data_IF_593063831462
#
_entry.id   IF_593063831462
#
_cell.length_a   1.000
_cell.length_b   1.000
_cell.length_c   1.000
_cell.angle_alpha   90.00
_cell.angle_beta   90.00
_cell.angle_gamma   90.00
#
_symmetry.space_group_name_H-M   'P 1'
#
loop_
_entity.id
_entity.type
_entity.pdbx_description
1 polymer ?
#
# COMPACT_ATOMS: atom_id res chain seq x y z
N UNK A 1 -10.25 38.87 13.70
CA UNK A 1 -11.07 37.85 13.86
C UNK A 1 -10.15 36.32 13.30
N UNK A 2 -10.05 35.49 14.60
CA UNK A 2 -9.45 34.38 14.43
C UNK A 2 -10.04 33.27 12.97
N UNK A 3 -8.84 33.28 12.30
CA UNK A 3 -9.32 32.09 10.88
C UNK A 3 -9.97 31.24 11.06
N UNK A 4 -10.81 30.54 11.15
CA UNK A 4 -11.95 28.81 11.36
C UNK A 4 -11.91 28.36 10.38
N UNK A 5 -10.89 28.56 9.06
CA UNK A 5 -10.76 27.52 7.62
C UNK A 5 -9.96 26.48 8.10
N UNK A 6 -10.88 24.98 7.65
CA UNK A 6 -10.29 23.89 8.17
C UNK A 6 -9.14 23.68 7.26
N UNK A 7 -7.96 23.22 7.32
CA UNK A 7 -6.66 22.99 6.47
C UNK A 7 -6.24 21.60 6.83
N UNK A 8 -5.85 21.13 5.73
CA UNK A 8 -4.99 19.84 5.83
C UNK A 8 -3.80 20.20 4.92
N UNK A 9 -2.62 19.53 5.46
CA UNK A 9 -1.28 19.27 4.67
C UNK A 9 -1.72 18.34 4.52
N UNK A 10 -1.67 17.73 3.20
CA UNK A 10 -1.57 16.63 2.43
C UNK A 10 -0.37 16.32 1.81
N UNK A 11 0.92 15.23 2.09
CA UNK A 11 1.78 15.05 1.62
C UNK A 11 2.06 13.69 0.69
N UNK A 12 2.22 13.44 -0.61
CA UNK A 12 2.91 12.86 -1.80
C UNK A 12 3.76 12.73 -2.63
N UNK A 13 4.90 11.87 -2.00
CA UNK A 13 5.66 11.27 -3.24
C UNK A 13 5.85 10.59 -4.14
N UNK A 14 4.70 10.42 -4.09
CA UNK A 14 3.68 9.46 -5.77
C UNK A 14 2.38 10.18 -5.74
N UNK A 15 1.69 10.17 -7.54
CA UNK A 15 0.92 11.13 -8.33
C UNK A 15 -0.43 9.73 -7.68
N UNK A 16 -0.69 10.02 -6.36
CA UNK A 16 -1.84 9.35 -6.12
C UNK A 16 -3.12 10.22 -5.01
N UNK A 17 -4.16 9.99 -4.92
CA UNK A 17 -4.74 10.27 -3.86
C UNK A 17 -5.90 11.02 -4.67
N UNK A 18 -6.35 11.54 -5.59
CA UNK A 18 -6.37 12.94 -6.37
C UNK A 18 -8.43 12.38 -5.38
N UNK A 19 -8.81 11.46 -5.52
CA UNK A 19 -10.05 11.28 -4.76
C UNK A 19 -10.16 12.17 -3.30
N UNK A 20 -9.52 11.88 -2.76
CA UNK A 20 -8.68 12.25 -1.14
C UNK A 20 -9.28 13.78 -1.54
N UNK A 21 -8.56 14.49 -2.43
CA UNK A 21 -8.07 15.71 -2.30
C UNK A 21 -9.40 16.64 -2.92
N UNK A 22 -10.33 15.73 -3.84
CA UNK A 22 -11.26 16.21 -4.10
C UNK A 22 -12.47 16.08 -3.13
N UNK A 23 -12.51 14.86 -2.40
CA UNK A 23 -13.42 15.03 -1.24
C UNK A 23 -13.30 15.83 -0.19
N UNK A 24 -12.13 15.95 0.14
CA UNK A 24 -11.15 17.23 1.40
C UNK A 24 -12.54 18.62 0.56
N UNK A 25 -12.06 19.01 -0.49
CA UNK A 25 -12.78 20.56 -1.08
C UNK A 25 -14.04 20.11 -1.01
N UNK A 26 -15.25 19.17 -1.78
CA UNK A 26 -16.30 19.25 -1.54
C UNK A 26 -17.15 19.29 0.14
N UNK A 27 -16.04 18.80 1.05
CA UNK A 27 -16.62 18.88 2.42
C UNK A 27 -15.76 20.47 3.18
N UNK A 28 -15.43 21.50 2.25
CA UNK A 28 -15.29 22.42 2.39
C UNK A 28 -13.31 22.05 3.18
N UNK A 29 -12.73 21.38 2.86
CA UNK A 29 -11.66 21.75 3.66
C UNK A 29 -10.78 22.74 2.30
N UNK A 30 -9.70 23.39 2.93
CA UNK A 30 -8.65 24.00 2.32
C UNK A 30 -7.75 22.83 2.11
N UNK A 31 -7.24 22.02 1.24
CA UNK A 31 -5.79 21.46 1.09
C UNK A 31 -4.68 22.01 0.47
N UNK A 32 -3.48 21.56 1.29
CA UNK A 32 -1.99 22.46 0.85
C UNK A 32 -1.44 20.76 0.48
N UNK A 33 -1.12 20.83 -0.56
CA UNK A 33 -0.28 19.43 -1.34
C UNK A 33 0.44 19.96 -0.94
N UNK A 34 1.63 19.02 -0.26
CA UNK A 34 3.19 18.97 -0.58
C UNK A 34 3.80 17.91 -1.20
N UNK A 35 4.67 18.41 -2.33
CA UNK A 35 4.90 16.95 -3.08
C UNK A 35 6.24 17.52 -3.42
N UNK A 36 7.28 16.51 -4.50
CA UNK A 36 8.08 16.58 -5.04
C UNK A 36 8.05 17.69 -6.37
N UNK A 37 9.60 18.22 -6.51
CA UNK A 37 9.36 18.64 -7.61
C UNK A 37 8.90 18.53 -8.63
N UNK A 38 9.56 16.88 -9.44
CA UNK A 38 9.18 16.13 -10.43
C UNK A 38 7.64 15.83 -10.32
N UNK A 39 6.89 15.85 -9.29
CA UNK A 39 5.45 15.89 -9.65
C UNK A 39 4.75 17.20 -9.83
N UNK A 40 5.22 17.74 -9.85
CA UNK A 40 4.97 19.45 -10.02
C UNK A 40 3.71 19.41 -11.00
N UNK A 41 3.76 19.15 -12.33
CA UNK A 41 3.12 18.75 -13.70
C UNK A 41 2.29 17.27 -13.14
N UNK A 42 2.10 16.88 -12.26
CA UNK A 42 1.52 15.75 -12.67
C UNK A 42 -0.33 15.77 -12.65
N UNK A 43 -0.86 15.18 -12.97
CA UNK A 43 -2.22 14.94 -12.60
C UNK A 43 -3.00 15.33 -11.18
N UNK A 44 -2.70 16.10 -11.01
CA UNK A 44 -3.44 16.42 -9.55
C UNK A 44 -4.38 17.59 -9.71
N UNK A 45 -5.63 17.60 -9.10
CA UNK A 45 -6.96 18.01 -8.86
C UNK A 45 -6.34 19.71 -8.68
N UNK A 46 -6.03 20.25 -9.44
CA UNK A 46 -5.82 21.79 -8.92
C UNK A 46 -6.68 22.85 -8.17
N UNK A 47 -8.01 22.37 -8.74
CA UNK A 47 -9.16 23.05 -8.42
C UNK A 47 -9.57 22.33 -6.98
N UNK A 48 -9.33 21.54 -6.50
CA UNK A 48 -9.53 20.97 -5.29
C UNK A 48 -8.39 21.60 -4.27
N UNK A 49 -7.55 22.06 -4.87
CA UNK A 49 -6.19 22.68 -3.89
C UNK A 49 -6.48 24.28 -3.31
N UNK A 50 -6.19 24.43 -2.25
CA UNK A 50 -6.02 26.20 -1.53
C UNK A 50 -4.60 26.06 -2.34
N UNK A 51 -3.64 25.47 -2.11
CA UNK A 51 -1.95 25.46 -2.67
C UNK A 51 -1.31 23.88 -3.15
N UNK A 52 -0.21 24.41 -4.14
CA UNK A 52 0.18 22.95 -4.73
C UNK A 52 2.10 23.41 -4.06
N UNK A 53 2.55 22.54 -3.17
CA UNK A 53 3.86 23.02 -2.85
C UNK A 53 4.95 21.76 -3.33
N UNK A 54 6.00 22.20 -4.10
CA UNK A 54 6.75 21.57 -4.16
C UNK A 54 8.30 21.32 -3.83
N UNK A 55 9.25 20.36 -3.14
CA UNK A 55 10.07 20.46 -2.66
C UNK A 55 11.07 19.74 -3.84
N UNK A 56 12.26 19.81 -3.62
CA UNK A 56 13.31 19.29 -4.17
C UNK A 56 13.24 17.42 -3.51
N UNK A 57 13.75 16.56 -4.27
CA UNK A 57 14.58 15.38 -4.02
C UNK A 57 15.45 15.31 -3.23
N UNK A 58 15.44 14.14 -2.07
CA UNK A 58 16.55 13.97 -1.11
C UNK A 58 16.83 15.18 -0.17
N UNK A 59 15.19 16.18 -0.02
CA UNK A 59 15.33 16.79 1.24
C UNK A 59 15.66 15.65 2.70
N UNK A 60 16.43 15.56 3.36
CA UNK A 60 16.30 15.63 4.77
C UNK A 60 15.19 16.23 6.00
N UNK A 61 15.10 15.51 6.99
CA UNK A 61 13.73 15.39 7.71
C UNK A 61 13.82 16.91 8.09
N UNK A 62 14.81 17.32 8.68
CA UNK A 62 14.96 18.90 9.26
C UNK A 62 14.40 19.81 8.01
N UNK A 63 15.01 19.68 6.82
CA UNK A 63 14.52 20.79 5.54
C UNK A 63 13.14 20.27 5.66
N UNK A 64 12.92 19.27 5.73
CA UNK A 64 11.25 19.29 5.33
C UNK A 64 10.57 19.81 6.49
N UNK A 65 10.84 19.71 7.73
CA UNK A 65 9.98 20.02 9.14
C UNK A 65 10.33 22.03 9.01
N UNK A 66 11.30 22.16 8.93
CA UNK A 66 11.40 23.67 8.06
C UNK A 66 10.69 24.70 7.63
N UNK A 67 10.48 23.61 6.60
CA UNK A 67 9.26 24.03 5.34
C UNK A 67 8.28 23.87 5.87
N UNK A 68 7.42 22.89 6.25
CA UNK A 68 6.43 22.88 7.13
C UNK A 68 5.68 24.02 7.98
N UNK A 69 6.74 24.05 9.09
CA UNK A 69 7.09 25.11 9.72
C UNK A 69 6.94 26.72 9.53
N UNK A 70 7.82 26.81 8.13
CA UNK A 70 7.75 27.95 7.68
C UNK A 70 6.16 28.73 6.86
N UNK A 71 5.91 27.30 6.34
CA UNK A 71 4.22 27.64 6.27
C UNK A 71 3.51 27.83 6.94
N UNK A 72 3.36 27.34 8.38
CA UNK A 72 2.78 27.34 9.50
C UNK A 72 2.55 29.10 9.94
N UNK A 73 3.50 29.94 9.53
CA UNK A 73 4.01 31.00 10.14
C UNK A 73 2.61 31.74 9.64
N UNK A 74 1.87 31.10 8.27
CA UNK A 74 0.65 32.39 7.66
C UNK A 74 -0.41 31.42 7.71
N UNK A 75 -0.86 30.10 8.18
CA UNK A 75 -2.07 29.28 8.38
C UNK A 75 -1.43 28.46 9.18
N UNK A 76 -3.03 27.55 10.11
CA UNK A 76 -3.19 26.52 10.59
C UNK A 76 -3.04 25.41 9.92
N UNK A 77 -2.71 23.97 10.00
CA UNK A 77 -3.53 22.93 10.18
C UNK A 77 -3.68 22.22 10.52
N UNK A 78 -4.52 21.41 10.57
CA UNK A 78 -5.62 20.65 11.71
C UNK A 78 -5.52 19.17 11.37
N UNK A 79 -5.22 18.89 10.34
CA UNK A 79 -4.55 17.68 9.63
C UNK A 79 -3.65 17.81 8.97
N UNK A 80 -2.55 16.61 8.88
CA UNK A 80 -1.15 16.44 8.29
C UNK A 80 -1.68 14.72 8.13
N UNK A 81 -1.64 14.46 6.19
CA UNK A 81 -2.12 13.44 6.32
C UNK A 81 -0.97 12.82 4.96
N UNK A 82 -0.33 11.96 5.17
CA UNK A 82 0.53 11.34 4.33
C UNK A 82 -0.46 10.34 3.05
N UNK A 83 -0.36 10.33 1.51
CA UNK A 83 -0.98 9.81 1.18
C UNK A 83 -0.60 8.26 0.68
N UNK A 84 1.01 8.49 0.73
CA UNK A 84 1.63 7.27 0.59
C UNK A 84 1.90 6.66 1.99
N UNK A 85 2.91 5.31 1.81
CA UNK A 85 3.31 4.71 2.81
C UNK A 85 4.75 5.31 3.17
N UNK A 86 5.84 5.79 2.27
CA UNK A 86 6.60 6.58 2.11
C UNK A 86 6.94 7.99 2.56
N UNK A 87 5.64 8.60 3.17
CA UNK A 87 5.90 9.82 3.40
C UNK A 87 5.36 9.70 4.76
N UNK A 88 4.88 8.57 5.43
CA UNK A 88 4.24 8.09 6.64
C UNK A 88 4.64 8.94 8.01
N UNK A 89 6.21 8.15 8.01
CA UNK A 89 6.77 8.48 9.16
C UNK A 89 7.33 9.99 9.47
N UNK A 90 7.55 10.63 7.79
CA UNK A 90 7.41 11.93 8.06
C UNK A 90 6.28 12.91 8.41
N UNK A 91 5.15 12.78 8.18
CA UNK A 91 3.55 12.94 8.08
C UNK A 91 4.12 12.68 10.10
N UNK A 92 4.11 11.43 10.81
CA UNK A 92 4.05 11.69 11.94
C UNK A 92 4.92 12.33 12.96
N UNK A 93 5.97 13.33 12.14
CA UNK A 93 7.13 13.56 12.93
C UNK A 93 6.51 14.90 12.63
N UNK A 94 6.12 15.60 12.12
CA UNK A 94 5.47 16.91 11.37
C UNK A 94 4.41 16.63 12.75
N UNK A 95 3.48 15.73 12.55
CA UNK A 95 2.09 16.28 13.57
C UNK A 95 3.05 16.21 15.21
N UNK A 96 3.34 15.42 15.33
CA UNK A 96 4.55 15.53 16.74
C UNK A 96 5.03 16.99 16.98
N UNK A 97 5.80 17.27 15.97
CA UNK A 97 6.60 18.83 15.92
C UNK A 97 5.43 19.76 15.96
N UNK A 98 4.52 19.93 15.36
CA UNK A 98 3.63 20.93 15.16
C UNK A 98 2.41 20.76 16.38
N UNK A 99 2.40 19.55 17.34
CA UNK A 99 0.81 19.46 17.24
C UNK A 99 -0.34 18.91 17.04
N UNK A 100 -0.06 18.58 16.38
CA UNK A 100 -1.29 18.61 15.03
C UNK A 100 -1.77 17.00 15.26
N UNK A 101 -3.00 16.85 15.97
CA UNK A 101 -3.05 15.45 16.29
C UNK A 101 -3.66 14.46 15.42
N UNK A 102 -3.36 12.98 16.02
CA UNK A 102 -2.72 12.05 14.58
C UNK A 102 -2.17 11.07 14.96
N UNK A 103 -1.67 9.81 13.80
CA UNK A 103 -0.95 8.88 14.29
C UNK A 103 0.88 9.58 14.83
N UNK A 104 0.77 9.24 15.78
CA UNK A 104 2.41 9.40 16.00
C UNK A 104 3.55 8.43 15.57
N UNK A 105 5.06 9.17 15.54
CA UNK A 105 6.01 8.09 14.97
C UNK A 105 6.17 6.92 15.54
N UNK A 106 5.76 6.27 16.36
CA UNK A 106 5.75 4.91 17.35
C UNK A 106 4.89 4.19 16.62
N UNK A 107 3.70 4.53 16.43
CA UNK A 107 2.71 3.45 15.64
C UNK A 107 2.98 3.83 14.11
N UNK A 108 3.26 5.15 13.49
CA UNK A 108 3.35 4.92 11.94
C UNK A 108 4.66 3.89 11.65
N UNK A 109 5.76 4.04 12.52
CA UNK A 109 6.79 2.40 12.00
C UNK A 109 6.31 1.09 12.69
N UNK A 110 5.21 1.00 13.32
CA UNK A 110 4.30 -0.17 13.54
C UNK A 110 4.23 -0.55 11.74
N UNK A 111 3.61 0.53 11.20
CA UNK A 111 3.44 0.06 9.51
C UNK A 111 4.03 0.40 8.56
N UNK A 112 5.34 0.70 8.92
CA UNK A 112 6.72 0.84 8.17
C UNK A 112 8.08 -0.37 8.07
N UNK A 113 7.78 -0.40 9.48
CA UNK A 113 9.14 -1.90 9.97
C UNK A 113 8.44 -3.20 9.79
N UNK A 114 8.70 -4.04 9.05
CA UNK A 114 8.87 -4.99 8.71
C UNK A 114 9.03 -6.20 9.91
N UNK A 115 10.32 -5.74 10.24
CA UNK A 115 10.91 -6.80 11.87
C UNK A 115 10.13 -5.90 13.00
N UNK A 116 9.63 -4.38 13.41
CA UNK A 116 8.15 -4.29 14.16
C UNK A 116 7.39 -5.13 13.92
N UNK A 117 6.45 -5.23 12.58
CA UNK A 117 5.01 -5.66 12.49
C UNK A 117 5.20 -7.23 13.23
N UNK A 118 6.31 -8.18 12.56
CA UNK A 118 6.60 -9.17 13.06
C UNK A 118 6.50 -9.70 14.66
N UNK A 119 7.86 -8.79 15.49
CA UNK A 119 8.20 -8.59 16.43
C UNK A 119 6.50 -8.34 17.40
N UNK A 120 5.73 -7.61 16.98
CA UNK A 120 4.05 -7.26 17.37
C UNK A 120 2.92 -8.28 17.39
N UNK A 121 3.15 -8.87 16.10
CA UNK A 121 2.21 -9.65 15.59
C UNK A 121 2.16 -10.83 16.45
N UNK A 122 3.99 -11.61 16.58
CA UNK A 122 4.47 -12.63 17.45
C UNK A 122 3.76 -12.50 19.09
N UNK A 123 4.01 -11.37 19.54
CA UNK A 123 4.13 -11.22 21.04
C UNK A 123 2.31 -11.25 21.46
N UNK A 124 1.89 -10.82 20.05
CA UNK A 124 0.12 -10.97 20.69
C UNK A 124 -0.54 -12.31 19.91
N UNK A 125 0.31 -13.01 19.76
CA UNK A 125 -0.09 -14.71 19.51
C UNK A 125 -0.58 -14.50 17.87
N UNK A 126 -0.37 -13.85 17.19
CA UNK A 126 -0.31 -13.84 15.49
C UNK A 126 0.21 -14.89 14.84
N UNK A 127 -0.34 -15.98 13.73
CA UNK A 127 0.49 -16.41 13.25
C UNK A 127 1.56 -15.19 12.39
N UNK A 128 2.72 -15.58 12.09
CA UNK A 128 3.21 -14.74 11.25
C UNK A 128 4.54 -15.52 10.73
N UNK A 129 5.09 -15.59 9.68
CA UNK A 129 6.35 -16.36 8.84
C UNK A 129 7.72 -16.25 10.49
N UNK A 130 7.96 -17.37 10.11
CA UNK A 130 9.13 -17.59 11.06
C UNK A 130 10.79 -16.26 10.60
N UNK A 131 11.19 -15.43 11.44
CA UNK A 131 12.22 -14.80 11.31
C UNK A 131 13.28 -14.03 12.09
N UNK A 132 14.33 -13.78 11.59
CA UNK A 132 15.64 -13.44 12.36
C UNK A 132 15.72 -11.88 12.12
N UNK A 133 16.29 -11.43 12.87
CA UNK A 133 17.05 -10.34 13.24
C UNK A 133 18.57 -10.38 12.27
N UNK A 134 18.39 -9.64 11.41
CA UNK A 134 20.18 -9.70 11.17
C UNK A 134 21.42 -8.52 11.73
N UNK A 135 21.20 -9.13 12.76
CA UNK A 135 22.01 -7.77 13.99
C UNK A 135 23.29 -8.71 14.63
N UNK A 136 22.70 -10.12 15.21
CA UNK A 136 23.51 -10.97 16.05
C UNK A 136 24.10 -12.44 14.93
N UNK A 137 25.01 -12.46 14.77
CA UNK A 137 25.39 -13.92 13.45
C UNK A 137 25.14 -14.64 14.34
N UNK A 138 25.31 -15.06 15.79
CA UNK A 138 25.03 -15.91 16.28
C UNK A 138 23.36 -16.64 16.35
N UNK A 139 22.38 -15.86 16.47
CA UNK A 139 20.77 -15.73 16.22
C UNK A 139 20.52 -16.16 14.86
N UNK A 140 21.49 -15.98 13.93
CA UNK A 140 21.24 -16.01 12.32
C UNK A 140 21.64 -17.53 12.11
N UNK A 141 23.04 -18.18 12.86
CA UNK A 141 23.16 -19.59 13.11
C UNK A 141 22.01 -20.26 13.51
N UNK A 142 21.98 -19.96 14.77
CA UNK A 142 20.45 -20.92 15.55
C UNK A 142 19.32 -20.76 14.71
N UNK A 143 18.81 -19.42 14.14
CA UNK A 143 17.40 -19.89 13.08
C UNK A 143 17.86 -20.60 11.37
N UNK A 144 19.12 -20.50 11.23
CA UNK A 144 19.45 -21.20 9.94
C UNK A 144 19.06 -22.97 10.12
N UNK A 145 19.79 -23.01 11.16
CA UNK A 145 19.00 -24.51 11.95
C UNK A 145 18.19 -25.20 12.06
N UNK A 146 17.53 -24.16 12.40
CA UNK A 146 15.96 -24.67 12.77
C UNK A 146 15.08 -24.35 11.91
N UNK A 147 15.29 -23.14 10.78
CA UNK A 147 14.08 -22.78 10.01
C UNK A 147 15.21 -23.19 8.12
N UNK A 148 14.60 -24.21 7.61
CA UNK A 148 15.05 -24.75 6.31
C UNK A 148 14.99 -23.43 5.11
N UNK A 149 16.50 -24.00 4.38
CA UNK A 149 15.91 -22.95 2.99
C UNK A 149 15.23 -22.87 2.12
N UNK A 150 14.89 -22.43 1.51
CA UNK A 150 15.26 -21.32 0.93
C UNK A 150 14.79 -20.05 2.17
N UNK A 151 15.24 -18.77 2.02
CA UNK A 151 14.90 -18.03 2.92
C UNK A 151 14.62 -16.34 1.92
N UNK A 152 14.20 -15.87 2.50
CA UNK A 152 13.77 -14.52 2.17
C UNK A 152 14.98 -13.68 2.65
N UNK A 153 15.72 -12.60 2.30
CA UNK A 153 16.38 -11.40 3.38
C UNK A 153 15.50 -10.16 2.52
N UNK A 154 15.16 -9.71 3.41
CA UNK A 154 14.27 -8.44 2.81
C UNK A 154 14.88 -7.10 3.34
N UNK A 155 14.68 -5.73 2.82
CA UNK A 155 15.16 -4.71 3.35
C UNK A 155 13.71 -4.75 4.71
N UNK A 156 14.24 -4.03 6.09
CA UNK A 156 12.86 -3.81 6.73
C UNK A 156 11.71 -2.88 7.08
N UNK A 157 11.91 -1.55 5.88
CA UNK A 157 11.60 -0.71 5.38
C UNK A 157 12.07 -0.47 3.98
N UNK A 158 11.17 -0.08 3.35
CA UNK A 158 11.07 0.28 1.82
C UNK A 158 11.71 1.65 1.75
N UNK A 159 12.73 1.94 0.85
CA UNK A 159 13.17 3.32 0.80
C UNK A 159 12.30 4.00 -0.24
N UNK A 160 12.14 5.14 -0.47
CA UNK A 160 11.42 6.22 -1.35
C UNK A 160 12.74 6.03 -2.60
N UNK A 161 12.41 5.24 -3.65
CA UNK A 161 12.50 5.72 -4.81
C UNK A 161 14.19 6.14 -5.55
N UNK A 162 15.22 6.02 -4.79
CA UNK A 162 16.15 6.18 -5.19
C UNK A 162 17.42 5.00 -5.01
N UNK A 163 17.25 4.26 -4.37
CA UNK A 163 18.03 3.14 -3.46
C UNK A 163 17.59 1.47 -3.95
N UNK A 164 16.62 1.67 -4.99
CA UNK A 164 16.14 -0.02 -5.08
C UNK A 164 16.79 -0.75 -5.47
N UNK A 165 18.23 -0.42 -6.07
CA UNK A 165 19.09 -1.47 -6.68
C UNK A 165 19.85 -2.24 -5.09
N UNK A 166 19.90 -1.70 -4.30
CA UNK A 166 20.53 -2.50 -3.28
C UNK A 166 19.27 -3.14 -1.75
N UNK A 167 18.22 -2.08 -2.11
CA UNK A 167 17.37 -2.69 -0.87
C UNK A 167 16.37 -3.68 -1.52
N UNK A 168 16.77 -4.16 -2.47
CA UNK A 168 16.04 -5.71 -2.67
C UNK A 168 15.24 -6.87 -1.98
N UNK A 169 14.49 -7.09 -1.94
CA UNK A 169 14.21 -8.82 -1.48
C UNK A 169 15.12 -9.42 -1.99
N UNK A 170 15.89 -10.30 -1.70
CA UNK A 170 16.88 -11.60 -2.48
C UNK A 170 15.91 -12.96 -1.69
N UNK A 171 15.99 -14.06 -2.58
CA UNK A 171 16.23 -15.35 -2.06
C UNK A 171 17.45 -15.92 -1.83
N UNK A 172 17.47 -16.11 -0.52
CA UNK A 172 18.71 -16.96 -0.09
C UNK A 172 18.24 -18.76 -0.19
N UNK A 173 19.44 -19.81 -0.95
CA UNK A 173 19.19 -21.16 -0.77
C UNK A 173 19.97 -21.48 0.41
N UNK A 174 21.35 -21.06 0.39
CA UNK A 174 22.34 -21.62 1.11
C UNK A 174 22.53 -21.08 2.11
N UNK A 175 23.41 -20.93 3.13
CA UNK A 175 24.29 -20.35 4.61
C UNK A 175 25.22 -19.24 3.59
N UNK A 176 26.03 -19.86 2.80
CA UNK A 176 27.55 -19.47 2.18
C UNK A 176 27.08 -18.06 1.76
N UNK A 177 25.72 -18.65 0.80
CA UNK A 177 25.05 -17.27 -0.09
C UNK A 177 24.62 -15.59 0.83
N UNK A 178 24.22 -16.40 2.30
CA UNK A 178 23.68 -15.48 2.97
C UNK A 178 24.85 -14.27 3.65
N UNK A 179 25.65 -14.91 3.74
CA UNK A 179 27.09 -14.40 4.24
C UNK A 179 27.96 -13.79 3.07
N UNK A 180 28.31 -14.39 2.17
CA UNK A 180 28.41 -13.24 1.04
C UNK A 180 27.54 -12.08 1.41
N UNK A 181 26.40 -12.31 0.96
CA UNK A 181 25.75 -10.79 0.67
C UNK A 181 26.02 -9.93 2.34
N UNK A 182 25.82 -10.55 2.75
CA UNK A 182 26.16 -10.25 4.44
C UNK A 182 27.73 -9.22 4.62
N UNK A 183 28.57 -10.11 4.43
CA UNK A 183 29.74 -9.27 3.91
C UNK A 183 29.58 -7.98 3.23
N UNK A 184 29.14 -8.25 2.01
CA UNK A 184 28.57 -7.13 0.66
C UNK A 184 28.28 -5.91 1.68
N UNK A 185 27.47 -6.24 1.91
CA UNK A 185 26.08 -5.14 2.77
C UNK A 185 26.99 -4.29 3.91
N UNK A 186 27.81 -4.63 4.66
CA UNK A 186 28.85 -4.38 6.02
C UNK A 186 27.51 -3.96 6.96
N UNK A 187 27.79 -3.10 7.56
CA UNK A 187 26.78 -2.33 8.38
C UNK A 187 25.60 -1.91 7.97
N UNK A 188 25.54 -1.86 6.65
CA UNK A 188 23.55 -1.50 6.23
C UNK A 188 23.16 -3.13 6.49
N UNK A 189 23.53 -4.46 6.86
CA UNK A 189 23.20 -4.97 7.13
C UNK A 189 21.78 -5.42 7.88
N UNK A 190 21.75 -4.19 9.23
CA UNK A 190 21.21 -3.89 9.93
C UNK A 190 19.50 -3.35 9.68
N UNK A 191 19.98 -3.20 8.48
CA UNK A 191 18.17 -2.42 7.86
C UNK A 191 17.66 -3.88 7.36
N UNK A 192 18.17 -5.40 7.46
CA UNK A 192 17.46 -6.14 6.79
C UNK A 192 17.08 -7.52 7.91
N UNK A 193 15.97 -7.85 7.56
CA UNK A 193 15.57 -9.26 8.29
C UNK A 193 15.46 -10.47 7.61
N UNK A 194 15.98 -11.47 7.74
CA UNK A 194 15.90 -12.80 7.39
C UNK A 194 14.67 -13.61 7.81
N UNK A 195 13.88 -14.32 6.84
CA UNK A 195 12.64 -14.54 6.90
C UNK A 195 12.22 -16.48 6.33
N UNK A 196 11.92 -16.94 6.76
CA UNK A 196 11.38 -18.44 6.23
C UNK A 196 10.53 -18.19 5.13
N UNK A 197 11.17 -18.51 3.53
CA UNK A 197 10.25 -18.46 2.43
C UNK A 197 8.72 -19.60 2.52
N UNK A 198 7.88 -19.25 2.52
CA UNK A 198 6.47 -19.78 2.64
C UNK A 198 6.04 -19.74 1.33
N UNK A 199 6.11 -20.53 0.54
CA UNK A 199 5.41 -21.39 -0.61
C UNK A 199 3.61 -20.74 -0.42
N UNK A 200 3.12 -20.40 -1.37
CA UNK A 200 1.58 -20.11 -1.23
C UNK A 200 0.86 -18.93 -1.93
N UNK A 201 -0.46 -18.78 -1.70
CA UNK A 201 -1.15 -17.90 -2.56
C UNK A 201 -1.53 -16.21 -1.36
N UNK A 202 -1.41 -15.18 -2.51
CA UNK A 202 -1.36 -13.73 -1.39
C UNK A 202 -2.70 -13.83 -2.01
N UNK A 203 -3.11 -12.97 -0.70
CA UNK A 203 -4.68 -12.51 -0.63
C UNK A 203 -4.04 -10.83 0.14
N UNK A 204 -4.89 -10.23 0.10
CA UNK A 204 -4.78 -8.97 0.56
C UNK A 204 -6.52 -8.22 0.97
N UNK A 205 -6.38 -7.64 2.45
CA UNK A 205 -7.46 -6.47 3.00
C UNK A 205 -7.25 -5.43 2.84
N UNK A 206 -8.04 -4.59 2.52
CA UNK A 206 -7.90 -3.03 2.46
C UNK A 206 -9.47 -2.95 3.43
N UNK A 207 -9.02 -1.73 4.09
CA UNK A 207 -9.80 -1.62 5.45
C UNK A 207 -9.88 -0.19 5.49
N UNK A 208 -11.03 0.07 6.21
CA UNK A 208 -11.30 1.17 7.26
C UNK A 208 -11.43 1.30 8.22
N UNK A 209 -10.97 2.02 9.33
CA UNK A 209 -10.70 2.05 10.39
C UNK A 209 -10.61 3.46 11.38
N UNK A 210 -12.18 2.97 12.41
CA UNK A 210 -12.58 4.36 12.89
C UNK A 210 -12.80 4.05 14.79
N UNK A 211 -11.84 4.75 15.61
CA UNK A 211 -12.09 4.99 16.95
C UNK A 211 -11.36 3.45 17.64
N UNK A 212 -10.14 3.01 16.27
CA UNK A 212 -9.74 1.32 16.46
C UNK A 212 -10.33 0.20 16.51
N UNK A 213 -11.55 0.35 15.65
CA UNK A 213 -12.44 -0.84 14.67
C UNK A 213 -12.69 -0.49 13.03
N UNK A 214 -12.48 -1.71 12.78
CA UNK A 214 -12.51 -2.29 11.61
C UNK A 214 -14.14 -1.90 10.95
N UNK A 215 -14.21 -0.52 10.18
CA UNK A 215 -15.49 -0.58 9.67
C UNK A 215 -16.08 -0.77 8.93
N UNK A 216 -14.91 -1.44 7.80
CA UNK A 216 -15.03 -1.91 6.37
C UNK A 216 -13.95 -2.82 6.32
N UNK A 217 -13.96 -3.87 5.39
CA UNK A 217 -12.80 -4.48 4.82
C UNK A 217 -13.19 -5.46 3.44
N UNK A 218 -12.27 -5.22 2.65
CA UNK A 218 -12.62 -6.37 1.41
C UNK A 218 -11.43 -6.77 0.78
N UNK A 219 -11.65 -8.50 0.94
CA UNK A 219 -11.05 -9.25 0.70
C UNK A 219 -10.87 -10.09 -0.51
N UNK A 220 -8.98 -9.77 -0.98
CA UNK A 220 -8.90 -10.24 -2.30
C UNK A 220 -7.80 -11.55 -2.83
N UNK A 221 -7.76 -12.04 -3.64
CA UNK A 221 -6.46 -12.88 -3.81
C UNK A 221 -6.03 -12.25 -4.41
N UNK A 222 -4.91 -12.28 -5.23
CA UNK A 222 -3.93 -12.09 -5.85
C UNK A 222 -3.29 -13.04 -6.93
N UNK A 223 -3.41 -13.43 -8.25
CA UNK A 223 -2.85 -14.40 -8.88
C UNK A 223 -1.35 -14.53 -8.76
N UNK A 224 -1.01 -13.07 -8.82
CA UNK A 224 0.69 -13.26 -9.03
C UNK A 224 1.34 -11.95 -8.03
N UNK A 225 2.11 -12.00 -7.22
CA UNK A 225 2.69 -10.80 -6.46
C UNK A 225 3.15 -8.92 -7.62
N UNK A 226 2.47 -7.89 -7.15
CA UNK A 226 2.20 -7.17 -8.27
C UNK A 226 4.17 -6.69 -8.49
N UNK A 227 4.94 -7.21 -7.12
CA UNK A 227 6.72 -6.86 -7.46
C UNK A 227 6.70 -7.90 -8.25
N UNK A 228 6.33 -9.09 -8.08
CA UNK A 228 7.42 -10.43 -9.17
C UNK A 228 6.72 -10.27 -10.25
N UNK A 229 5.16 -9.85 -10.72
CA UNK A 229 4.76 -9.74 -12.09
C UNK A 229 5.53 -8.63 -12.68
N UNK A 230 5.70 -7.09 -12.18
CA UNK A 230 6.45 -6.19 -12.60
C UNK A 230 8.00 -6.31 -12.95
N UNK A 231 8.39 -7.15 -11.89
CA UNK A 231 10.03 -7.48 -12.27
C UNK A 231 10.38 -7.93 -13.42
N UNK A 232 9.79 -9.71 -12.87
CA UNK A 232 9.74 -10.79 -14.33
C UNK A 232 8.82 -10.48 -15.62
N UNK A 233 8.72 -9.63 -15.84
CA UNK A 233 7.53 -9.05 -16.66
C UNK A 233 5.73 -9.99 -16.71
N UNK A 234 4.71 -9.46 -16.30
CA UNK A 234 3.73 -10.12 -16.56
C UNK A 234 2.63 -9.57 -16.16
N UNK A 235 1.83 -10.24 -16.22
CA UNK A 235 -0.10 -9.64 -15.95
C UNK A 235 0.46 -10.12 -14.14
N UNK A 236 0.02 -8.56 -13.65
CA UNK A 236 -0.58 -9.04 -12.56
C UNK A 236 -2.01 -8.82 -12.41
N UNK A 237 -3.18 -9.98 -11.82
CA UNK A 237 -4.36 -9.83 -11.39
C UNK A 237 -4.59 -10.33 -9.91
N UNK A 238 -5.84 -9.35 -9.95
CA UNK A 238 -6.22 -9.08 -8.29
C UNK A 238 -7.83 -9.65 -8.24
N UNK A 239 -8.38 -10.84 -8.03
CA UNK A 239 -9.97 -10.61 -7.39
C UNK A 239 -10.58 -10.76 -6.51
N UNK A 240 -11.91 -10.26 -6.10
CA UNK A 240 -12.62 -10.55 -4.87
C UNK A 240 -12.94 -12.00 -4.47
N UNK A 241 -12.59 -12.52 -3.26
CA UNK A 241 -12.39 -13.52 -2.79
C UNK A 241 -14.13 -13.30 -2.02
N UNK A 242 -14.32 -14.68 -2.85
CA UNK A 242 -16.02 -15.16 -2.53
C UNK A 242 -16.63 -15.22 -0.68
N UNK A 243 -17.27 -13.80 -0.56
CA UNK A 243 -17.86 -13.61 0.67
C UNK A 243 -18.13 -14.99 1.65
N UNK A 244 -18.87 -15.86 0.66
CA UNK A 244 -19.32 -17.23 1.65
C UNK A 244 -18.31 -18.20 1.83
N UNK A 245 -17.30 -17.65 1.32
CA UNK A 245 -16.08 -18.65 1.23
C UNK A 245 -15.41 -18.70 2.57
N UNK A 246 -15.17 -20.12 3.16
CA UNK A 246 -14.40 -19.72 4.73
C UNK A 246 -12.93 -19.05 4.71
N UNK A 247 -11.97 -18.84 3.34
CA UNK A 247 -11.26 -17.79 3.12
C UNK A 247 -10.94 -16.50 3.38
N UNK A 248 -12.31 -16.13 3.16
CA UNK A 248 -12.59 -15.00 3.48
C UNK A 248 -13.41 -14.46 4.83
N UNK A 249 -13.66 -15.40 5.36
CA UNK A 249 -14.05 -14.85 7.09
C UNK A 249 -13.26 -15.24 8.18
N UNK A 250 -12.26 -16.11 7.56
CA UNK A 250 -11.13 -16.18 8.04
C UNK A 250 -10.08 -14.89 7.86
N UNK A 251 -9.85 -14.31 6.81
CA UNK A 251 -8.94 -13.30 6.79
C UNK A 251 -9.84 -12.33 7.04
N UNK A 252 -10.93 -11.77 7.08
CA UNK A 252 -11.87 -10.88 8.03
C UNK A 252 -11.34 -10.95 9.10
N UNK A 253 -11.68 -12.15 10.18
CA UNK A 253 -11.15 -12.29 11.30
C UNK A 253 -10.22 -11.79 11.40
N UNK A 254 -9.13 -12.24 11.15
CA UNK A 254 -7.83 -11.78 11.21
C UNK A 254 -7.37 -10.60 11.35
N UNK A 255 -7.93 -9.81 10.02
CA UNK A 255 -7.54 -8.50 9.91
C UNK A 255 -8.35 -7.31 10.69
N UNK A 256 -9.44 -8.15 11.04
CA UNK A 256 -10.12 -6.90 12.27
C UNK A 256 -9.53 -6.99 13.44
N UNK A 257 -8.77 -7.65 13.77
CA UNK A 257 -7.60 -7.51 14.86
C UNK A 257 -6.43 -7.17 14.78
N UNK A 258 -6.10 -6.89 13.39
CA UNK A 258 -4.55 -6.61 13.20
C UNK A 258 -4.51 -4.86 13.09
N UNK A 259 -4.97 -4.11 12.40
CA UNK A 259 -5.00 -3.15 12.70
C UNK A 259 -4.91 -2.12 14.18
N UNK A 260 -6.00 -2.48 14.97
CA UNK A 260 -5.99 -2.06 16.11
C UNK A 260 -4.72 -2.89 17.10
N UNK A 261 -4.36 -3.61 17.03
CA UNK A 261 -3.06 -4.41 17.35
C UNK A 261 -1.80 -3.90 17.36
N UNK A 262 -1.54 -3.18 16.29
CA UNK A 262 -0.63 -1.78 15.66
C UNK A 262 -0.93 -0.96 15.92
N UNK A 263 -2.11 -0.31 16.89
CA UNK A 263 -2.57 1.21 17.23
C UNK A 263 -3.03 2.12 16.68
N UNK A 264 -3.64 1.48 14.94
CA UNK A 264 -4.61 2.30 14.70
C UNK A 264 -5.70 2.54 14.99
N UNK A 265 -5.84 4.33 15.51
CA UNK A 265 -6.92 4.55 16.18
C UNK A 265 -8.06 5.21 14.75
N UNK A 266 -7.12 5.48 13.90
CA UNK A 266 -8.49 6.14 12.17
C UNK A 266 -7.11 5.66 11.07
N UNK A 267 -7.90 5.39 9.99
CA UNK A 267 -7.28 5.62 8.50
C UNK A 267 -7.95 4.73 8.07
N UNK A 268 -6.76 4.06 6.92
CA UNK A 268 -6.97 3.02 5.75
C UNK A 268 -5.91 2.06 5.87
N UNK A 269 -5.69 0.91 5.85
CA UNK A 269 -4.94 0.27 5.76
C UNK A 269 -5.29 -0.92 4.53
N UNK A 270 -4.11 -1.06 4.30
CA UNK A 270 -3.49 -2.55 3.11
C UNK A 270 -2.63 -3.58 4.13
N UNK A 271 -3.59 -4.87 4.02
CA UNK A 271 -2.93 -5.60 4.84
C UNK A 271 -2.85 -6.92 3.82
N UNK A 272 -1.25 -7.89 3.77
CA UNK A 272 -1.05 -9.10 3.15
C UNK A 272 -1.14 -9.98 3.90
N UNK A 273 -1.41 -10.99 3.36
CA UNK A 273 -1.22 -12.60 3.81
C UNK A 273 -1.02 -13.32 2.76
N UNK A 274 0.13 -14.45 3.26
CA UNK A 274 0.15 -15.78 2.24
C UNK A 274 -0.87 -16.98 3.00
N UNK A 275 -1.80 -17.75 2.09
CA UNK A 275 -2.00 -19.18 2.30
C UNK A 275 -0.90 -20.10 2.32
N UNK A 276 -0.53 -20.49 3.22
CA UNK A 276 0.72 -21.46 2.68
C UNK A 276 0.13 -23.02 2.05
N UNK A 277 0.65 -23.04 0.75
CA UNK A 277 0.81 -24.79 0.12
C UNK A 277 0.92 -25.83 1.21
N UNK A 278 1.43 -26.04 2.46
CA UNK A 278 2.52 -26.49 2.97
C UNK A 278 0.91 -27.12 4.13
N UNK A 279 0.08 -25.91 4.61
CA UNK A 279 -0.96 -26.57 5.47
C UNK A 279 -2.08 -25.88 4.95
N UNK A 280 -2.49 -25.08 4.38
CA UNK A 280 -3.45 -24.49 3.86
C UNK A 280 -3.74 -23.47 4.87
N UNK A 281 -2.84 -22.66 5.74
CA UNK A 281 -2.96 -21.37 6.75
C UNK A 281 -2.92 -20.73 6.51
N UNK A 282 -3.51 -19.13 6.97
CA UNK A 282 -3.00 -18.02 6.80
C UNK A 282 -1.81 -17.42 7.40
N UNK A 283 -1.27 -16.76 6.97
CA UNK A 283 0.56 -15.87 7.77
C UNK A 283 0.53 -14.71 7.45
N UNK A 284 0.58 -13.48 8.30
CA UNK A 284 0.76 -12.55 8.34
C UNK A 284 1.53 -12.21 7.53
N UNK A 285 1.55 -11.41 6.37
CA UNK A 285 3.08 -10.79 5.57
C UNK A 285 3.35 -9.28 5.97
N UNK A 286 2.40 -8.52 5.79
CA UNK A 286 3.19 -7.02 6.23
C UNK A 286 1.48 -6.26 5.93
N UNK A 287 1.36 -4.47 6.12
CA UNK A 287 0.22 -4.02 6.43
C UNK A 287 0.82 -2.69 6.62
N UNK A 288 0.33 -1.78 5.25
CA UNK A 288 0.70 -0.69 5.36
C UNK A 288 -0.47 0.71 5.85
N UNK A 289 -0.08 1.96 6.22
CA UNK A 289 -1.23 2.33 6.87
C UNK A 289 -1.85 3.32 5.63
N UNK A 290 -2.15 2.93 4.34
CA UNK A 290 -2.65 3.52 3.27
C UNK A 290 -3.26 3.02 2.42
N UNK A 291 -3.62 3.67 1.18
CA UNK A 291 -4.33 3.11 0.30
C UNK A 291 -3.82 1.64 -0.47
N UNK A 292 -4.31 0.74 -0.68
CA UNK A 292 -3.51 -0.61 -1.89
C UNK A 292 -2.93 0.30 -3.19
N UNK A 293 -1.85 -0.11 -3.58
CA UNK A 293 -1.27 0.02 -4.35
C UNK A 293 -2.33 -0.51 -5.95
N UNK A 294 -1.46 -0.66 -6.95
CA UNK A 294 -2.11 -1.61 -8.26
C UNK A 294 -3.77 -1.32 -8.98
N UNK A 295 -3.94 0.22 -8.24
CA UNK A 295 -5.63 0.07 -8.76
C UNK A 295 -6.45 -0.82 -7.94
N UNK A 296 -5.88 -1.07 -6.84
CA UNK A 296 -6.81 -1.57 -5.36
C UNK A 296 -7.84 -0.59 -4.77
N UNK A 297 -7.88 0.27 -4.98
CA UNK A 297 -9.09 1.42 -4.87
C UNK A 297 -9.90 1.22 -5.43
N UNK A 298 -9.41 1.09 -6.88
CA UNK A 298 -11.04 1.13 -8.49
C UNK A 298 -11.75 -0.48 -8.09
N UNK A 299 -10.53 -1.42 -7.45
CA UNK A 299 -10.97 -2.53 -7.82
C UNK A 299 -12.06 -2.87 -6.19
N UNK A 300 -11.98 -2.47 -5.12
CA UNK A 300 -12.62 -2.13 -3.75
C UNK A 300 -14.23 -1.43 -4.28
N UNK A 301 -13.82 -0.21 -4.86
CA UNK A 301 -15.04 0.64 -5.33
C UNK A 301 -15.77 -0.06 -6.16
N UNK A 302 -15.26 -0.78 -7.41
CA UNK A 302 -15.66 -1.92 -8.03
C UNK A 302 -16.95 -2.69 -7.42
N UNK A 303 -16.36 -3.47 -6.46
CA UNK A 303 -16.99 -5.05 -6.21
C UNK A 303 -18.19 -4.26 -4.79
N UNK A 304 -17.93 -3.20 -4.21
CA UNK A 304 -18.45 -2.52 -3.18
C UNK A 304 -19.39 -1.32 -3.42
N UNK A 305 -18.81 -0.60 -4.06
CA UNK A 305 -19.33 0.89 -4.21
C UNK A 305 -18.41 2.03 -3.12
N UNK A 306 -17.79 1.35 -2.61
CA UNK A 306 -16.66 2.21 -1.41
C UNK A 306 -15.17 2.47 -2.27
N UNK A 307 -15.06 3.69 -2.14
CA UNK A 307 -14.05 4.46 -2.71
C UNK A 307 -13.27 4.99 -1.56
N UNK A 308 -12.15 4.33 -1.44
CA UNK A 308 -10.94 4.32 0.41
C UNK A 308 -10.64 5.74 0.40
N UNK A 309 -10.55 6.38 -0.66
CA UNK A 309 -10.05 7.86 -1.00
C UNK A 309 -10.49 8.58 -0.03
N UNK A 310 -12.13 8.64 -1.03
CA UNK A 310 -12.99 9.04 -0.62
C UNK A 310 -13.52 8.91 1.11
N UNK A 311 -13.60 8.00 1.34
CA UNK A 311 -13.83 7.33 2.78
C UNK A 311 -12.95 7.99 3.83
N UNK A 312 -11.71 8.00 3.44
CA UNK A 312 -10.31 8.48 4.33
C UNK A 312 -10.93 9.79 4.33
N UNK A 313 -11.06 10.25 3.62
CA UNK A 313 -11.07 12.07 4.02
C UNK A 313 -12.54 11.97 4.83
N UNK A 314 -13.29 11.46 3.89
CA UNK A 314 -14.89 11.87 5.39
C UNK A 314 -14.30 11.30 6.29
N UNK A 315 -13.72 10.34 6.73
CA UNK A 315 -13.36 10.01 7.76
C UNK A 315 -12.26 10.83 8.70
N UNK A 316 -11.16 11.16 8.03
CA UNK A 316 -9.96 12.63 9.09
C UNK A 316 -11.29 14.17 9.06
N UNK A 317 -12.19 14.26 8.27
CA UNK A 317 -12.86 15.16 8.11
C UNK A 317 -14.21 15.49 9.31
N UNK A 318 -14.92 13.60 9.52
CA UNK A 318 -15.51 13.55 10.87
C UNK A 318 -15.07 13.56 12.10
N UNK A 319 -14.28 13.48 11.88
CA UNK A 319 -13.23 13.37 13.11
C UNK A 319 -12.70 14.67 13.39
N UNK A 320 -12.58 15.35 12.63
CA UNK A 320 -11.81 17.02 13.33
C UNK A 320 -13.02 18.04 13.88
N UNK A 321 -14.31 17.40 13.00
CA UNK A 321 -15.82 18.31 13.26
C UNK A 321 -16.18 17.25 15.27
N UNK A 322 -15.59 16.57 15.31
CA UNK A 322 -16.07 15.45 16.49
C UNK A 322 -17.56 15.10 16.03
N UNK A 323 -18.13 14.58 14.66
CA UNK A 323 -18.70 14.12 14.57
C UNK A 323 -18.52 12.46 14.25
N UNK A 324 -19.59 11.49 14.31
CA UNK A 324 -19.77 10.31 13.96
C UNK A 324 -18.67 9.81 12.52
N UNK A 325 -18.19 9.19 12.40
CA UNK A 325 -18.33 8.51 11.43
C UNK A 325 -18.85 7.81 10.56
N UNK A 326 -20.01 7.86 9.56
CA UNK A 326 -21.06 6.98 9.02
C UNK A 326 -20.44 6.55 7.74
N UNK A 327 -19.96 5.14 7.89
CA UNK A 327 -19.60 4.28 5.81
C UNK A 327 -21.46 4.62 5.66
N UNK A 328 -20.61 4.47 3.99
CA UNK A 328 -22.40 4.68 3.06
C UNK A 328 -22.37 2.95 3.45
N UNK A 329 -23.65 2.61 2.78
CA UNK A 329 -23.56 0.91 2.83
C UNK A 329 -23.17 0.02 1.30
N UNK A 330 -22.35 -0.25 1.88
CA UNK A 330 -21.83 -0.75 0.65
C UNK A 330 -22.71 -1.97 -0.47
N UNK A 331 -22.55 -1.59 -1.57
CA UNK A 331 -23.57 -2.79 -2.34
C UNK A 331 -22.27 -4.12 -2.65
N UNK A 332 -23.06 -5.23 -2.64
CA UNK A 332 -22.40 -6.93 -3.33
C UNK A 332 -22.38 -6.82 -4.80
N UNK A 333 -20.75 -6.85 -5.00
CA UNK A 333 -20.62 -7.13 -6.64
C UNK A 333 -19.15 -7.92 -6.26
N UNK A 334 -18.82 -8.32 -7.38
CA UNK A 334 -17.32 -9.28 -7.54
C UNK A 334 -16.79 -8.82 -8.70
N UNK A 335 -14.91 -8.58 -8.67
CA UNK A 335 -14.60 -7.41 -9.55
C UNK A 335 -13.36 -8.32 -9.42
N UNK A 336 -12.62 -7.65 -10.22
CA UNK A 336 -11.23 -8.80 -11.01
C UNK A 336 -10.76 -7.23 -11.53
N UNK A 337 -9.11 -7.30 -11.67
CA UNK A 337 -8.51 -6.36 -11.91
C UNK A 337 -7.16 -7.47 -12.75
N UNK A 338 -6.45 -6.71 -14.28
CA UNK A 338 -5.58 -7.00 -14.49
C UNK A 338 -4.63 -6.28 -15.40
N UNK A 339 -3.25 -6.04 -14.90
CA UNK A 339 -2.66 -4.94 -14.72
C UNK A 339 -1.42 -5.65 -15.70
N UNK A 340 -0.63 -5.13 -16.49
CA UNK A 340 0.85 -4.79 -16.72
C UNK A 340 1.62 -3.74 -17.38
N UNK A 341 3.11 -4.04 -17.34
CA UNK A 341 3.63 -2.85 -17.83
C UNK A 341 3.40 -3.13 -19.50
N UNK A 342 3.85 -2.07 -20.39
CA UNK A 342 3.43 -2.35 -21.47
C UNK A 342 5.49 -1.55 -22.56
N UNK A 343 5.59 -1.95 -23.36
CA UNK A 343 6.59 -1.69 -24.17
C UNK A 343 5.75 -0.47 -24.54
N UNK A 344 4.75 -0.02 -24.90
CA UNK A 344 4.03 1.14 -25.64
C UNK A 344 3.86 1.84 -24.61
N UNK A 345 4.15 3.37 -24.63
CA UNK A 345 3.88 4.40 -23.82
C UNK A 345 2.49 4.73 -23.69
N UNK A 346 2.04 4.24 -25.05
CA UNK A 346 0.58 4.41 -24.53
C UNK A 346 -0.49 3.17 -24.81
N UNK A 347 -0.83 2.43 -24.17
CA UNK A 347 -0.77 1.02 -24.37
C UNK A 347 -2.52 0.66 -24.50
N UNK A 348 -2.77 0.42 -26.39
CA UNK A 348 -4.09 0.40 -26.24
C UNK A 348 -4.95 -1.02 -25.92
N UNK A 349 -6.10 -0.54 -25.62
CA UNK A 349 -7.11 -1.02 -24.47
C UNK A 349 -8.72 -1.53 -25.12
N UNK A 350 -8.71 -0.56 -26.27
CA UNK A 350 -10.08 -0.59 -27.07
C UNK A 350 -10.41 -1.73 -27.72
N UNK A 351 -9.84 -2.65 -27.34
CA UNK A 351 -10.11 -4.11 -28.72
C UNK A 351 -10.56 -5.20 -27.02
N UNK A 352 -10.94 -4.83 -26.02
CA UNK A 352 -11.30 -5.50 -24.88
C UNK A 352 -12.75 -4.62 -25.02
N UNK A 353 -13.94 -5.65 -24.63
CA UNK A 353 -15.25 -4.90 -25.16
C UNK A 353 -15.98 -5.38 -24.46
N UNK A 354 -16.07 -6.79 -23.13
CA UNK A 354 -17.06 -7.01 -22.38
C UNK A 354 -17.78 -5.88 -21.52
N UNK A 355 -19.63 -5.76 -21.42
CA UNK A 355 -20.09 -5.02 -20.58
C UNK A 355 -19.61 -4.67 -19.33
N UNK A 356 -19.14 -6.08 -18.81
CA UNK A 356 -18.24 -5.84 -17.29
C UNK A 356 -17.42 -5.18 -16.88
N UNK A 357 -16.89 -4.74 -18.12
CA UNK A 357 -15.33 -3.68 -17.93
C UNK A 357 -16.30 -2.62 -17.56
N UNK A 358 -16.00 -2.04 -15.90
CA UNK A 358 -16.02 -0.67 -15.74
C UNK A 358 -15.25 0.26 -15.33
N UNK A 359 -13.94 -0.29 -15.75
CA UNK A 359 -12.59 0.66 -15.27
C UNK A 359 -11.88 0.41 -16.57
N UNK A 360 -11.52 1.31 -17.67
CA UNK A 360 -9.84 1.33 -17.75
C UNK A 360 -8.52 2.43 -17.33
N UNK A 361 -7.22 1.91 -17.27
CA UNK A 361 -6.51 2.58 -16.76
C UNK A 361 -5.24 2.82 -17.58
N UNK A 362 -5.03 4.05 -17.86
CA UNK A 362 -4.15 4.21 -18.96
C UNK A 362 -2.86 5.09 -18.34
N UNK A 363 -1.80 4.37 -17.94
CA UNK A 363 -1.07 5.27 -17.22
C UNK A 363 0.58 5.08 -18.39
N UNK A 364 1.55 5.93 -18.30
CA UNK A 364 2.48 5.63 -19.55
C UNK A 364 3.04 4.59 -19.03
N UNK A 365 3.42 3.61 -20.37
CA UNK A 365 3.77 2.54 -20.33
C UNK A 365 2.86 1.05 -19.36
N UNK A 366 1.92 1.70 -18.98
CA UNK A 366 0.61 0.65 -18.03
C UNK A 366 -0.30 0.64 -18.73
N UNK A 367 -1.28 -0.61 -18.76
CA UNK A 367 -2.50 -0.84 -18.96
C UNK A 367 -3.11 -1.73 -18.30
N UNK A 368 -4.15 -1.12 -17.90
CA UNK A 368 -4.95 -2.22 -16.90
C UNK A 368 -6.71 -2.34 -16.83
N UNK A 369 -7.39 -3.23 -16.71
CA UNK A 369 -9.23 -3.24 -16.47
C UNK A 369 -9.18 -3.76 -15.25
N UNK A 370 -10.36 -3.02 -15.10
CA UNK A 370 -11.22 -3.93 -14.02
C UNK A 370 -12.59 -4.13 -14.74
N UNK A 371 -13.37 -5.68 -14.34
CA UNK A 371 -14.40 -5.63 -14.48
C UNK A 371 -14.82 -6.26 -13.08
N UNK A 372 -16.03 -6.23 -13.40
CA UNK A 372 -17.37 -6.33 -12.33
C UNK A 372 -18.99 -7.17 -12.74
N UNK A 373 -19.10 -8.39 -11.61
CA UNK A 373 -20.15 -8.96 -12.00
C UNK A 373 -21.19 -9.18 -10.96
N UNK A 374 -22.43 -9.61 -10.89
CA UNK A 374 -22.75 -10.06 -9.53
C UNK A 374 -22.69 -11.33 -9.72
N UNK A 375 -21.98 -12.09 -10.13
CA UNK A 375 -21.26 -13.58 -10.65
C UNK A 375 -20.17 -13.66 -10.82
N UNK A 376 -19.17 -14.24 -9.53
CA UNK A 376 -18.09 -14.70 -9.32
C UNK A 376 -17.30 -15.35 -10.49
N UNK A 377 -18.05 -15.99 -11.15
CA UNK A 377 -17.57 -17.54 -11.92
C UNK A 377 -17.26 -16.32 -13.49
N UNK A 378 -18.11 -15.61 -13.66
CA UNK A 378 -18.22 -14.49 -14.90
C UNK A 378 -16.44 -13.84 -14.56
N UNK A 379 -16.76 -13.43 -13.52
CA UNK A 379 -15.28 -12.48 -13.37
C UNK A 379 -14.01 -13.19 -12.99
N UNK A 380 -14.39 -14.46 -13.08
CA UNK A 380 -13.25 -15.85 -12.66
C UNK A 380 -12.55 -16.20 -14.69
N UNK A 381 -14.03 -15.95 -15.43
CA UNK A 381 -13.91 -16.43 -16.77
C UNK A 381 -13.21 -14.78 -17.70
N UNK A 382 -13.60 -13.63 -16.95
CA UNK A 382 -12.78 -12.67 -17.64
C UNK A 382 -11.41 -12.20 -17.53
N UNK A 383 -10.98 -12.70 -16.33
CA UNK A 383 -9.98 -12.48 -15.67
C UNK A 383 -9.23 -13.53 -16.09
N UNK A 384 -9.09 -14.71 -16.86
CA UNK A 384 -8.30 -15.67 -17.49
C UNK A 384 -8.64 -15.40 -18.91
N UNK A 385 -9.62 -14.83 -19.39
CA UNK A 385 -9.28 -14.34 -20.83
C UNK A 385 -8.30 -13.37 -20.67
N UNK A 386 -8.73 -12.26 -20.24
CA UNK A 386 -8.09 -10.82 -20.31
C UNK A 386 -6.44 -10.83 -20.09
N UNK A 387 -6.06 -11.90 -18.74
CA UNK A 387 -4.92 -12.08 -18.60
C UNK A 387 -4.14 -12.59 -19.75
N UNK A 388 -5.19 -13.81 -20.18
CA UNK A 388 -4.04 -14.39 -21.33
C UNK A 388 -3.59 -13.05 -22.56
N UNK A 389 -4.82 -12.66 -23.23
CA UNK A 389 -4.98 -11.25 -23.87
C UNK A 389 -3.82 -10.34 -23.59
N UNK A 390 -3.92 -9.80 -22.50
CA UNK A 390 -2.60 -8.88 -22.65
C UNK A 390 -1.44 -9.51 -21.92
N UNK A 391 -1.07 -10.75 -22.04
CA UNK A 391 -0.12 -11.50 -22.19
C UNK A 391 0.30 -11.55 -23.57
N UNK A 392 -0.52 -12.15 -24.57
CA UNK A 392 -0.31 -12.19 -25.94
C UNK A 392 -0.21 -10.72 -26.47
N UNK A 393 -0.66 -9.86 -26.14
CA UNK A 393 -1.18 -7.93 -27.06
C UNK A 393 -0.20 -7.11 -26.40
N UNK A 394 -0.06 -6.93 -25.23
CA UNK A 394 0.78 -5.95 -24.54
C UNK A 394 2.00 -6.53 -24.13
N UNK A 395 1.83 -7.52 -23.69
CA UNK A 395 3.72 -7.97 -23.07
C UNK A 395 4.65 -8.22 -24.23
N UNK A 396 4.68 -8.02 -25.43
CA UNK A 396 5.69 -8.89 -26.44
C UNK A 396 6.81 -8.46 -26.01
N UNK A 397 7.43 -7.36 -25.39
CA UNK A 397 8.48 -7.40 -25.06
C UNK A 397 8.53 -6.65 -23.70
N UNK A 398 9.62 -6.94 -22.37
CA UNK A 398 10.06 -5.83 -21.64
C UNK A 398 10.05 -4.87 -21.29
N UNK A 399 9.55 -3.80 -20.93
CA UNK A 399 9.63 -2.48 -20.90
C UNK A 399 11.29 -2.06 -20.35
N UNK A 400 11.93 -1.17 -20.68
CA UNK A 400 13.16 -0.64 -20.27
C UNK A 400 13.47 -0.91 -19.05
N UNK A 401 14.36 -1.34 -18.35
CA UNK A 401 14.80 -1.36 -16.64
C UNK A 401 14.39 0.39 -15.99
N UNK A 402 14.42 1.17 -16.46
CA UNK A 402 14.03 2.87 -16.55
C UNK A 402 12.87 2.78 -16.48
N UNK A 403 12.18 1.93 -16.73
CA UNK A 403 10.21 1.81 -16.82
C UNK A 403 9.93 1.71 -15.59
N UNK A 404 10.55 0.22 -14.86
CA UNK A 404 10.30 -0.01 -13.81
C UNK A 404 9.92 0.74 -12.90
N UNK A 405 8.89 1.00 -12.00
CA UNK A 405 8.84 1.47 -10.96
C UNK A 405 9.55 0.89 -10.08
N UNK A 406 9.91 2.08 -9.29
CA UNK A 406 11.08 2.32 -8.20
C UNK A 406 10.00 1.29 -7.29
#
# INVERSE_FOLDING_TARGET
MLDTTERFLVIASYEKGQDFLRQCAEMGIKSTLLTLDKLRDGDWPREALEELVTMPSGLNREQILNTVSWMARSRRFDRIVALDEFDLEMAAEIREHMRVPGMGVTTARCYRDKLGMRVIARAMGFRGIEFCRVLNHDELRDFMERVRAPWKLKPRSEASGLDTGRMATRTVDEPEQLWRILEDLGDAQSHYLLEQHVPGDIFQVDSIVSEGEVKFQAVHQCGRSAMQGMRDGGVFTTRTVDRDSNEHRELAALNASLAPMLGMLRGVTHAEFIRAHADGRFYFLEIGARVGGAFIAGLVEAATGVNLWREWARLEVSNLRGEAYVLQEPFEAYASSVLCLSPDAEPDTAGFDAPEIVSRFKKHHQAGLIVRSSRPERVGELLDEYSAEFTRRLLDSLPPESLIPA
#
